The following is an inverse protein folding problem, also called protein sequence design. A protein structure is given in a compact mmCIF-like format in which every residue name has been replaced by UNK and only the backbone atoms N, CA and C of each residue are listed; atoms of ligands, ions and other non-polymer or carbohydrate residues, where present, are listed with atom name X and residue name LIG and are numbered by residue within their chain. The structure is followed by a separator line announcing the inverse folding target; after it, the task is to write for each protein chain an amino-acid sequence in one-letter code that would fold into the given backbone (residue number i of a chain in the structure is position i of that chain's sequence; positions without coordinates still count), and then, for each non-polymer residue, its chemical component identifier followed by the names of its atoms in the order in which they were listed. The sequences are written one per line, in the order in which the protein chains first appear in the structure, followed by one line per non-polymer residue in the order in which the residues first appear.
data_IF_480803376083
#
_entry.id   IF_480803376083
#
_cell.length_a   1.000
_cell.length_b   1.000
_cell.length_c   1.000
_cell.angle_alpha   90.00
_cell.angle_beta   90.00
_cell.angle_gamma   90.00
#
_symmetry.space_group_name_H-M   'P 1'
#
loop_
_entity.id
_entity.type
_entity.pdbx_description
1 polymer ?
#
# COMPACT_ATOMS: atom_id res chain seq x y z
N UNK A 1 8.02 -23.08 5.57
CA UNK A 1 7.57 -22.79 5.26
C UNK A 1 7.96 -20.77 5.66
N UNK A 2 9.07 -19.89 5.41
CA UNK A 2 9.01 -18.61 5.72
C UNK A 2 7.93 -17.93 5.52
N UNK A 3 7.72 -17.35 6.42
CA UNK A 3 6.50 -16.22 5.76
C UNK A 3 6.70 -15.37 5.13
N UNK A 4 6.61 -15.11 4.12
CA UNK A 4 7.41 -13.56 3.13
C UNK A 4 6.55 -12.66 3.48
N UNK A 5 6.71 -11.62 4.88
CA UNK A 5 6.01 -10.47 5.27
C UNK A 5 6.06 -9.64 4.51
N UNK A 6 6.70 -9.71 3.96
CA UNK A 6 7.29 -8.42 2.82
C UNK A 6 5.90 -8.52 1.89
N UNK A 7 5.85 -9.63 1.16
CA UNK A 7 3.91 -10.32 0.40
C UNK A 7 2.99 -9.71 1.06
N UNK A 8 2.88 -10.44 2.21
CA UNK A 8 1.70 -9.67 3.09
C UNK A 8 1.78 -8.43 3.34
N UNK A 9 2.44 -7.64 3.85
CA UNK A 9 2.40 -6.57 4.18
C UNK A 9 2.28 -5.30 2.81
N UNK A 10 2.73 -6.07 1.66
CA UNK A 10 2.06 -5.93 0.20
C UNK A 10 1.17 -5.54 -0.14
N UNK A 11 0.01 -6.61 0.04
CA UNK A 11 -1.12 -7.67 -0.14
C UNK A 11 -2.30 -6.39 0.75
N UNK A 12 -2.05 -6.17 2.29
CA UNK A 12 -2.29 -5.27 2.84
C UNK A 12 -2.50 -3.71 2.22
N UNK A 13 -1.30 -3.32 2.29
CA UNK A 13 -1.23 -2.02 1.67
C UNK A 13 -2.01 -1.69 0.12
N UNK A 14 -1.74 -2.61 -0.82
CA UNK A 14 -3.08 -2.85 -1.87
C UNK A 14 -4.41 -2.60 -1.30
N UNK A 15 -4.65 -3.37 -0.38
CA UNK A 15 -6.17 -3.81 0.04
C UNK A 15 -6.87 -2.43 0.38
N UNK A 16 -5.50 -1.55 0.91
CA UNK A 16 -6.04 -0.22 2.21
C UNK A 16 -6.35 0.34 0.83
N UNK A 17 -5.30 0.32 -0.10
CA UNK A 17 -5.14 1.71 -0.97
C UNK A 17 -6.36 1.48 -2.36
N UNK A 18 -7.10 0.38 -2.19
CA UNK A 18 -7.96 0.15 -2.98
C UNK A 18 -9.66 0.87 -2.07
N UNK A 19 -9.58 0.54 -0.99
CA UNK A 19 -10.60 1.07 -0.70
C UNK A 19 -10.66 2.89 -0.31
N UNK A 20 -9.53 3.59 -0.29
CA UNK A 20 -8.99 4.82 -0.57
C UNK A 20 -9.66 5.21 -1.93
N UNK A 21 -9.42 4.56 -3.03
CA UNK A 21 -9.91 4.61 -4.00
C UNK A 21 -11.38 4.78 -4.34
N UNK A 22 -11.95 3.68 -3.31
CA UNK A 22 -13.36 3.47 -3.73
C UNK A 22 -13.94 4.48 -3.14
N UNK A 23 -13.49 5.13 -1.59
CA UNK A 23 -13.94 6.15 -1.18
C UNK A 23 -13.68 7.50 -1.72
N UNK A 24 -12.96 7.81 -2.71
CA UNK A 24 -12.64 8.85 -3.35
C UNK A 24 -13.38 9.03 -4.94
N UNK A 25 -13.31 7.70 -5.16
CA UNK A 25 -14.14 7.51 -6.50
C UNK A 25 -15.65 7.97 -6.48
N UNK A 26 -16.34 7.94 -4.95
CA UNK A 26 -17.51 7.83 -4.69
C UNK A 26 -17.97 9.38 -4.68
N UNK A 27 -16.84 10.02 -3.59
CA UNK A 27 -17.03 11.48 -3.76
C UNK A 27 -16.96 12.35 -5.16
N UNK A 28 -16.02 11.60 -6.00
CA UNK A 28 -16.13 12.42 -7.26
C UNK A 28 -17.24 11.92 -8.12
N UNK A 29 -18.03 10.73 -8.25
CA UNK A 29 -19.26 10.38 -8.55
C UNK A 29 -20.29 11.76 -8.11
N UNK A 30 -20.58 11.74 -6.92
CA UNK A 30 -21.62 12.74 -7.01
C UNK A 30 -21.47 13.99 -7.19
N UNK A 31 -19.78 14.87 -7.80
CA UNK A 31 -19.74 15.87 -8.31
C UNK A 31 -19.76 15.78 -9.51
N UNK A 32 -19.83 14.66 -10.24
CA UNK A 32 -20.03 14.20 -11.72
C UNK A 32 -21.80 13.70 -12.27
N UNK A 33 -22.23 14.05 -10.93
CA UNK A 33 -23.60 13.42 -10.84
C UNK A 33 -24.19 12.21 -11.24
N UNK A 34 -23.35 11.36 -10.99
CA UNK A 34 -23.82 9.86 -10.84
C UNK A 34 -24.36 9.63 -9.75
N UNK A 35 -23.97 10.04 -8.86
CA UNK A 35 -24.60 9.64 -7.39
C UNK A 35 -25.21 10.58 -6.38
N UNK A 36 -26.44 11.00 -6.23
CA UNK A 36 -27.28 11.53 -5.09
C UNK A 36 -26.48 12.08 -3.68
N UNK A 37 -25.58 11.40 -3.24
CA UNK A 37 -25.04 11.67 -2.14
C UNK A 37 -23.52 10.86 -1.66
N UNK A 38 -22.47 11.85 -1.26
CA UNK A 38 -21.70 11.22 -0.66
C UNK A 38 -21.49 10.03 0.27
N UNK A 39 -20.73 9.97 1.04
CA UNK A 39 -20.13 9.40 2.13
C UNK A 39 -20.76 9.74 3.51
N UNK A 40 -21.10 9.52 4.74
CA UNK A 40 -21.35 10.40 5.86
C UNK A 40 -20.24 10.95 6.81
N UNK A 41 -20.88 12.08 7.78
CA UNK A 41 -19.74 12.75 8.05
C UNK A 41 -18.72 11.67 9.27
N UNK A 42 -19.32 10.48 9.70
CA UNK A 42 -18.98 9.81 10.30
C UNK A 42 -17.65 8.94 9.41
N UNK A 43 -18.03 8.83 8.39
CA UNK A 43 -17.44 7.72 7.75
C UNK A 43 -16.02 9.14 7.04
N UNK A 44 -16.13 10.18 6.84
CA UNK A 44 -15.02 11.36 6.22
C UNK A 44 -13.70 11.39 7.46
N UNK A 45 -14.95 11.46 8.64
CA UNK A 45 -13.53 11.64 9.66
C UNK A 45 -12.87 10.61 10.08
N UNK A 46 -13.69 9.15 9.84
CA UNK A 46 -12.70 8.10 10.28
C UNK A 46 -11.58 7.96 8.88
N UNK A 47 -11.67 8.10 8.15
CA UNK A 47 -11.26 7.92 6.72
C UNK A 47 -9.99 9.36 6.81
N UNK A 48 -10.21 10.68 7.23
CA UNK A 48 -9.57 11.55 7.29
C UNK A 48 -8.26 11.44 8.90
N UNK A 49 -9.24 10.78 9.77
CA UNK A 49 -8.14 10.58 10.87
C UNK A 49 -7.22 9.75 10.94
N UNK A 50 -7.75 8.47 10.40
CA UNK A 50 -7.18 7.16 10.96
C UNK A 50 -6.80 6.69 9.53
N UNK A 51 -7.67 6.54 8.54
CA UNK A 51 -7.62 5.42 7.52
C UNK A 51 -6.51 5.96 6.69
N UNK A 52 -6.33 6.96 6.11
CA UNK A 52 -5.68 8.13 5.36
C UNK A 52 -3.71 7.70 5.97
N UNK A 53 -3.91 7.88 7.29
CA UNK A 53 -2.65 8.31 8.12
C UNK A 53 -2.17 6.49 8.20
N UNK A 54 -3.00 5.09 8.30
CA UNK A 54 -3.27 4.14 8.08
C UNK A 54 -2.23 3.74 6.68
N UNK A 55 -2.51 4.12 5.56
CA UNK A 55 -2.30 3.66 4.74
C UNK A 55 -1.06 4.60 3.87
N UNK A 56 -0.59 5.49 4.80
CA UNK A 56 0.59 6.35 4.15
C UNK A 56 1.61 5.93 5.07
N UNK A 57 1.42 5.20 6.47
CA UNK A 57 2.23 4.54 7.41
C UNK A 57 2.43 3.03 6.57
N UNK A 58 1.27 2.15 6.11
CA UNK A 58 2.29 1.01 5.24
C UNK A 58 2.67 1.02 4.20
N UNK A 59 2.75 2.20 3.66
CA UNK A 59 3.17 2.72 2.62
C UNK A 59 5.01 3.53 2.67
N UNK A 60 5.14 4.40 3.22
CA UNK A 60 5.80 5.13 3.86
C UNK A 60 6.65 4.24 5.04
N UNK A 61 6.24 3.68 5.56
CA UNK A 61 7.54 2.71 6.72
C UNK A 61 8.38 2.27 5.83
N UNK A 62 8.03 1.83 4.82
CA UNK A 62 8.79 0.55 3.89
C UNK A 62 10.08 1.65 3.14
N UNK A 63 9.71 2.78 2.93
CA UNK A 63 10.43 4.01 2.40
C UNK A 63 11.60 4.26 2.54
N UNK A 64 12.08 4.45 3.94
CA UNK A 64 13.32 4.85 4.35
C UNK A 64 14.31 3.34 4.28
N UNK A 65 13.54 2.12 4.38
CA UNK A 65 14.28 0.79 4.53
C UNK A 65 14.10 0.09 3.46
N UNK A 66 13.91 0.87 2.26
CA UNK A 66 13.26 0.04 0.80
C UNK A 66 15.17 -0.04 0.28
N UNK A 67 15.91 1.36 0.58
CA UNK A 67 17.14 1.27 -0.17
C UNK A 67 18.02 0.00 0.30
N UNK A 68 18.17 -0.40 1.25
CA UNK A 68 18.81 -1.28 2.17
C UNK A 68 18.18 -2.65 2.10
N UNK A 69 16.78 -2.68 1.89
CA UNK A 69 16.57 -4.23 1.83
C UNK A 69 16.68 -4.30 0.00
N UNK A 70 16.19 -3.28 -0.87
CA UNK A 70 16.91 -3.49 -2.11
C UNK A 70 18.33 -4.23 -2.50
N UNK A 71 19.30 -3.12 -2.00
CA UNK A 71 20.81 -3.71 -1.55
C UNK A 71 21.06 -4.73 -1.34
N UNK A 72 20.24 -5.68 0.21
CA UNK A 72 20.50 -7.07 0.09
C UNK A 72 19.79 -8.08 -0.66
N UNK A 73 18.82 -7.65 -1.31
CA UNK A 73 18.30 -8.51 -2.08
C UNK A 73 18.87 -8.35 -3.39
N UNK A 74 19.72 -7.55 -3.93
CA UNK A 74 20.46 -7.95 -4.91
C UNK A 74 21.93 -8.14 -5.06
N UNK A 75 22.42 -8.15 -3.70
CA UNK A 75 23.72 -9.17 -3.31
C UNK A 75 23.33 -10.85 -3.21
N UNK A 76 22.30 -11.09 -2.94
CA UNK A 76 22.10 -12.16 -2.82
C UNK A 76 21.61 -12.94 -4.21
N UNK A 77 20.92 -12.07 -4.96
CA UNK A 77 20.68 -12.47 -6.72
C UNK A 77 22.46 -12.69 -7.30
N UNK A 78 23.17 -11.81 -7.22
CA UNK A 78 24.55 -12.10 -7.59
C UNK A 78 25.13 -13.57 -6.97
N UNK A 79 25.33 -13.31 -5.80
CA UNK A 79 25.80 -14.67 -4.98
C UNK A 79 25.58 -15.92 -6.08
N UNK A 80 23.95 -15.81 -5.95
CA UNK A 80 23.18 -17.16 -6.79
C UNK A 80 23.43 -16.98 -7.97
N UNK A 81 23.99 -16.09 -8.80
CA UNK A 81 24.16 -16.35 -10.33
C UNK A 81 25.85 -16.47 -10.49
N UNK A 82 26.67 -15.85 -9.57
CA UNK A 82 27.92 -16.51 -9.60
C UNK A 82 27.93 -18.23 -9.38
N UNK A 83 26.92 -18.57 -8.29
CA UNK A 83 27.12 -20.47 -8.25
C UNK A 83 25.95 -20.83 -9.12
N UNK A 84 25.98 -20.46 -10.11
CA UNK A 84 24.97 -20.58 -10.87
C UNK A 84 26.05 -20.94 -12.17
N UNK A 85 27.23 -20.13 -12.14
CA UNK A 85 28.14 -20.11 -13.29
C UNK A 85 29.34 -21.09 -12.89
N UNK A 86 29.53 -21.54 -12.15
CA UNK A 86 30.42 -22.49 -11.28
C UNK A 86 29.86 -23.89 -11.73
#
# INVERSE_FOLDING_TARGET
MSKNWNKIWRWIHLGLGIMLVIYHSRIAYVEYGWMDSAWSSEVDVFVSTTFVFLVMWTGLAKWPIYPWYKKRQNRKKREKKEALAE
#
